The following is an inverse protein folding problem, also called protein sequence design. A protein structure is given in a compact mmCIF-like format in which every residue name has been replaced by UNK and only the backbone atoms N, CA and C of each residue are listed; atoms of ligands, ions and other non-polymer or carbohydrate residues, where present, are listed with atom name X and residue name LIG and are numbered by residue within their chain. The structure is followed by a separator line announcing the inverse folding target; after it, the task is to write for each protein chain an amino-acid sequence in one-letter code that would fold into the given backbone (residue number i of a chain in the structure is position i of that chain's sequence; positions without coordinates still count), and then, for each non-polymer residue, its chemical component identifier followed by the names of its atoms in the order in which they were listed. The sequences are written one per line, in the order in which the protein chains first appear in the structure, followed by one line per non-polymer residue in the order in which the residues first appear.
data_IF_102483318016
#
_entry.id   IF_102483318016
#
_cell.length_a   1.000
_cell.length_b   1.000
_cell.length_c   1.000
_cell.angle_alpha   90.00
_cell.angle_beta   90.00
_cell.angle_gamma   90.00
#
_symmetry.space_group_name_H-M   'P 1'
#
loop_
_entity.id
_entity.type
_entity.pdbx_description
1 polymer ?
#
# COMPACT_ATOMS: atom_id res chain seq x y z
N UNK A 1 3.41 54.53 -15.09
CA UNK A 1 2.61 53.07 -16.06
C UNK A 1 3.95 52.26 -16.63
N UNK A 2 3.89 51.35 -16.17
CA UNK A 2 3.52 50.30 -15.09
C UNK A 2 5.05 49.19 -14.66
N UNK A 3 5.17 49.12 -13.22
CA UNK A 3 5.94 47.87 -12.97
C UNK A 3 5.58 46.63 -13.59
N UNK A 4 6.41 45.80 -13.83
CA UNK A 4 6.29 44.45 -14.67
C UNK A 4 5.87 43.83 -13.41
N UNK A 5 4.64 43.44 -12.78
CA UNK A 5 3.82 42.50 -11.98
C UNK A 5 3.61 41.29 -12.80
N UNK A 6 5.01 40.25 -12.82
CA UNK A 6 4.04 38.86 -12.72
C UNK A 6 5.01 37.72 -12.01
N UNK A 7 5.02 37.56 -10.99
CA UNK A 7 5.48 36.65 -9.89
C UNK A 7 4.47 35.38 -10.67
N UNK A 8 4.78 34.70 -11.61
CA UNK A 8 4.24 33.67 -11.86
C UNK A 8 5.12 32.60 -11.09
N UNK A 9 4.78 32.83 -9.74
CA UNK A 9 5.24 31.11 -8.97
C UNK A 9 4.60 29.67 -9.81
N UNK A 10 5.05 29.40 -9.94
CA UNK A 10 4.82 27.88 -10.64
C UNK A 10 3.69 26.83 -9.88
N UNK A 11 2.68 26.89 -10.45
CA UNK A 11 1.34 26.12 -10.10
C UNK A 11 1.96 24.88 -10.06
N UNK A 12 2.67 23.90 -9.15
CA UNK A 12 2.69 22.83 -8.92
C UNK A 12 3.23 22.29 -7.14
N UNK A 13 3.77 23.20 -6.43
CA UNK A 13 4.53 23.62 -5.37
C UNK A 13 2.70 22.94 -4.06
N UNK A 14 2.15 22.41 -4.43
CA UNK A 14 1.70 21.82 -3.39
C UNK A 14 2.26 20.92 -2.32
N UNK A 15 2.76 20.87 -1.56
CA UNK A 15 3.25 19.84 -0.48
C UNK A 15 1.92 19.43 0.62
N UNK A 16 1.42 18.67 -0.13
CA UNK A 16 1.00 17.30 0.60
C UNK A 16 1.29 15.83 -0.27
N UNK A 17 1.83 14.85 0.52
CA UNK A 17 2.76 14.19 0.01
C UNK A 17 2.44 13.40 -0.54
N UNK A 18 2.27 13.40 -2.27
CA UNK A 18 2.21 12.76 -3.15
C UNK A 18 2.81 11.35 -2.98
N UNK A 19 1.87 10.57 -2.58
CA UNK A 19 2.60 8.92 -2.36
C UNK A 19 2.87 8.61 -3.87
N UNK A 20 4.19 8.09 -4.38
CA UNK A 20 4.53 7.35 -5.63
C UNK A 20 4.31 5.94 -5.29
N UNK A 21 3.37 5.65 -6.45
CA UNK A 21 3.11 4.35 -6.84
C UNK A 21 3.56 3.80 -8.01
N UNK A 22 4.85 3.03 -7.96
CA UNK A 22 4.36 1.68 -9.65
C UNK A 22 3.32 1.50 -9.68
N UNK A 23 3.15 0.99 -10.87
CA UNK A 23 2.45 -0.39 -11.22
C UNK A 23 2.78 -0.58 -12.39
N UNK A 24 3.28 -2.16 -12.48
CA UNK A 24 3.48 -3.13 -13.64
C UNK A 24 1.86 -3.57 -13.99
N UNK A 25 2.47 -4.11 -15.16
CA UNK A 25 0.84 -4.69 -16.01
C UNK A 25 1.62 -5.80 -16.91
N UNK A 26 1.48 -7.08 -16.51
CA UNK A 26 1.24 -8.63 -16.75
C UNK A 26 0.32 -9.05 -17.92
N UNK A 27 0.32 -9.05 -19.08
CA UNK A 27 -0.77 -9.88 -19.72
C UNK A 27 -0.11 -11.25 -19.26
N UNK A 28 -1.60 -12.15 -18.63
CA UNK A 28 -1.33 -13.52 -18.32
C UNK A 28 -2.30 -14.03 -19.47
N UNK A 29 -1.89 -15.94 -19.55
CA UNK A 29 -2.04 -16.57 -20.82
C UNK A 29 -3.84 -16.50 -20.71
N UNK A 30 -4.82 -17.03 -21.61
CA UNK A 30 -6.07 -17.25 -21.31
C UNK A 30 -7.08 -16.09 -20.53
N UNK A 31 -6.83 -14.83 -21.17
CA UNK A 31 -7.35 -13.91 -21.59
C UNK A 31 -7.61 -12.80 -19.86
N UNK A 32 -6.44 -12.90 -18.77
CA UNK A 32 -6.31 -12.42 -18.15
C UNK A 32 -5.03 -11.37 -18.11
N UNK A 33 -5.41 -10.63 -17.39
CA UNK A 33 -4.00 -9.52 -17.17
C UNK A 33 -3.77 -9.39 -15.59
N UNK A 34 -2.17 -9.45 -14.75
CA UNK A 34 -2.14 -9.26 -13.65
C UNK A 34 -1.63 -7.92 -13.24
N UNK A 35 -1.97 -6.89 -12.78
CA UNK A 35 -1.60 -5.70 -12.20
C UNK A 35 -0.64 -5.31 -11.02
N UNK A 36 0.45 -5.28 -10.90
CA UNK A 36 0.97 -4.94 -9.54
C UNK A 36 1.09 -3.50 -9.01
N UNK A 37 1.04 -3.20 -8.37
CA UNK A 37 0.95 -1.74 -7.29
C UNK A 37 2.07 -1.70 -6.15
N UNK A 38 3.10 -0.70 -5.93
CA UNK A 38 3.98 -1.04 -5.52
C UNK A 38 4.53 0.25 -4.33
N UNK A 39 4.16 0.55 -3.59
CA UNK A 39 4.32 1.87 -2.86
C UNK A 39 6.15 2.21 -2.53
N UNK A 40 6.76 3.36 -2.72
CA UNK A 40 7.59 3.77 -3.26
C UNK A 40 8.32 4.06 -2.15
N UNK A 41 7.59 4.75 -1.08
CA UNK A 41 8.52 4.54 0.35
C UNK A 41 8.57 3.29 0.85
N UNK A 42 7.53 2.25 1.40
CA UNK A 42 7.45 1.24 1.96
C UNK A 42 7.78 0.19 1.52
N UNK A 43 8.34 -0.18 -0.36
CA UNK A 43 8.33 -1.30 -0.68
C UNK A 43 7.15 -2.17 -0.74
N UNK A 44 6.21 -1.84 -0.10
CA UNK A 44 4.60 -2.76 0.02
C UNK A 44 4.26 -3.00 -1.36
N UNK A 45 4.19 -4.24 -1.89
CA UNK A 45 3.65 -4.84 -3.06
C UNK A 45 2.40 -5.47 -2.89
N UNK A 46 1.63 -4.92 -4.06
CA UNK A 46 0.29 -5.52 -4.30
C UNK A 46 -0.43 -6.02 -4.98
N UNK A 47 -0.93 -7.40 -5.71
CA UNK A 47 -1.16 -8.00 -7.08
C UNK A 47 -2.77 -8.02 -7.24
N UNK A 48 -3.44 -7.94 -8.34
CA UNK A 48 -4.89 -8.37 -8.94
C UNK A 48 -4.69 -8.67 -10.37
N UNK A 49 -5.59 -9.98 -10.59
CA UNK A 49 -5.61 -10.61 -11.61
C UNK A 49 -7.41 -9.63 -12.36
N UNK A 50 -7.43 -9.69 -13.54
CA UNK A 50 -8.39 -9.30 -13.86
C UNK A 50 -8.71 -10.12 -15.37
N UNK A 51 -9.95 -9.53 -16.04
CA UNK A 51 -9.93 -10.24 -17.20
C UNK A 51 -9.02 -8.79 -18.03
N UNK A 52 -8.90 -9.06 -19.30
CA UNK A 52 -8.30 -8.69 -20.65
C UNK A 52 -8.83 -7.94 -21.51
N UNK A 53 -10.69 -7.93 -20.98
CA UNK A 53 -11.44 -7.18 -21.95
C UNK A 53 -11.64 -6.09 -20.93
N UNK A 54 -11.54 -6.13 -19.47
CA UNK A 54 -11.57 -4.96 -18.49
C UNK A 54 -10.49 -3.99 -18.92
N UNK A 55 -11.23 -2.06 -19.01
CA UNK A 55 -9.95 -1.12 -19.34
C UNK A 55 -9.06 -1.17 -18.32
N UNK A 56 -7.67 -1.29 -18.89
CA UNK A 56 -6.57 -1.06 -18.03
C UNK A 56 -6.94 0.11 -16.90
N UNK A 57 -7.20 1.18 -16.96
CA UNK A 57 -7.45 2.60 -16.12
C UNK A 57 -8.21 1.79 -14.67
N UNK A 58 -9.22 0.70 -15.36
CA UNK A 58 -10.01 0.19 -13.66
C UNK A 58 -9.08 -0.92 -12.90
N UNK A 59 -8.07 -1.39 -13.95
CA UNK A 59 -7.75 -2.75 -13.13
C UNK A 59 -6.37 -1.93 -12.29
N UNK A 60 -5.73 -0.39 -12.53
CA UNK A 60 -4.68 -0.01 -11.96
C UNK A 60 -5.36 0.38 -10.91
N UNK A 61 -6.48 1.32 -10.99
CA UNK A 61 -7.35 2.03 -10.01
C UNK A 61 -7.87 0.93 -8.49
N UNK A 62 -8.47 -0.32 -8.92
CA UNK A 62 -8.16 -1.48 -8.58
C UNK A 62 -7.11 -1.59 -7.26
N UNK A 63 -6.07 -2.34 -8.33
CA UNK A 63 -4.45 -2.62 -7.57
C UNK A 63 -4.14 -0.96 -6.65
N UNK A 64 -4.39 0.06 -7.08
CA UNK A 64 -4.01 1.24 -5.84
C UNK A 64 -4.95 1.27 -4.76
N UNK A 65 -6.56 0.89 -4.53
CA UNK A 65 -7.04 0.97 -3.69
C UNK A 65 -6.82 -0.13 -3.10
N UNK A 66 -6.78 -1.49 -3.29
CA UNK A 66 -5.81 -2.51 -2.75
C UNK A 66 -4.93 -2.04 -1.96
N UNK A 67 -3.68 -1.63 -2.42
CA UNK A 67 -2.35 -1.09 -1.94
C UNK A 67 -2.78 -0.16 -0.68
N UNK A 68 -3.93 0.61 -0.87
CA UNK A 68 -4.15 1.82 0.35
C UNK A 68 -4.96 1.05 1.56
N UNK A 69 -5.90 0.24 0.87
CA UNK A 69 -6.37 -1.23 1.91
C UNK A 69 -5.46 -1.85 2.67
N UNK A 70 -4.40 -2.43 2.07
CA UNK A 70 -3.59 -3.08 3.19
C UNK A 70 -2.36 -2.24 3.75
N UNK A 71 -2.46 -0.59 3.28
CA UNK A 71 -1.09 -0.10 4.59
C UNK A 71 -2.55 0.10 5.43
N UNK A 72 -3.22 0.39 5.28
CA UNK A 72 -4.13 1.02 6.45
C UNK A 72 -4.01 0.20 7.80
N UNK A 73 -4.50 -1.19 6.79
CA UNK A 73 -4.83 -2.56 7.60
C UNK A 73 -3.35 -3.03 8.47
N UNK A 74 -2.28 -2.83 7.66
CA UNK A 74 -1.18 -3.18 8.98
C UNK A 74 -0.68 -1.75 9.67
N UNK A 75 -1.02 -0.82 9.70
CA UNK A 75 -0.97 0.17 10.44
C UNK A 75 -2.12 0.19 11.41
N UNK A 76 -3.46 -0.24 11.10
CA UNK A 76 -4.23 -0.28 12.43
C UNK A 76 -3.56 -1.92 13.53
N UNK A 77 -2.99 -2.51 12.90
CA UNK A 77 -2.38 -4.23 13.42
C UNK A 77 -1.30 -3.92 14.35
N UNK A 78 -0.47 -2.19 13.69
CA UNK A 78 0.31 -2.10 14.73
C UNK A 78 0.20 -1.07 15.97
N UNK A 79 -0.83 -0.62 15.77
CA UNK A 79 -1.40 0.16 17.45
C UNK A 79 -2.02 -0.61 18.48
N UNK A 80 -2.71 -2.11 17.76
CA UNK A 80 -3.39 -2.95 18.86
C UNK A 80 -2.71 -3.89 19.49
N UNK A 81 -1.36 -3.50 19.17
CA UNK A 81 -0.03 -4.15 20.19
C UNK A 81 0.31 -3.58 21.52
N UNK A 82 -0.55 -4.29 22.75
CA UNK A 82 0.47 -3.52 23.83
C UNK A 82 1.81 -4.07 23.89
N UNK A 83 2.72 -3.39 24.07
CA UNK A 83 3.94 -3.16 24.17
C UNK A 83 3.98 -4.19 25.80
N UNK A 84 4.09 -5.64 26.05
CA UNK A 84 4.46 -6.08 26.72
C UNK A 84 5.79 -6.28 27.30
N UNK A 85 5.40 -5.36 28.23
CA UNK A 85 7.10 -4.96 28.90
C UNK A 85 6.40 -5.06 30.60
N UNK A 86 6.37 -6.45 30.64
CA UNK A 86 6.96 -6.70 32.10
C UNK A 86 7.53 -8.07 32.06
N UNK A 87 8.50 -9.05 33.29
CA UNK A 87 8.93 -9.72 33.11
C UNK A 87 8.33 -10.40 34.48
N UNK A 88 7.22 -11.71 34.51
CA UNK A 88 6.65 -12.38 35.22
C UNK A 88 7.44 -13.75 34.94
N UNK A 89 8.35 -13.54 35.73
CA UNK A 89 8.93 -15.44 35.97
C UNK A 89 8.08 -16.26 36.76
N UNK A 90 8.65 -17.14 36.12
CA UNK A 90 8.55 -18.05 37.01
C UNK A 90 6.90 -19.24 37.24
N UNK A 91 7.04 -20.75 36.73
CA UNK A 91 5.73 -21.72 36.51
C UNK A 91 6.17 -22.95 35.87
N UNK A 92 7.40 -24.17 36.80
CA UNK A 92 7.11 -25.54 35.89
C UNK A 92 5.61 -26.38 36.66
N UNK A 93 5.27 -26.52 35.32
CA UNK A 93 4.00 -27.50 35.39
C UNK A 93 3.99 -27.94 34.06
N UNK A 94 4.54 -29.55 34.34
CA UNK A 94 4.15 -30.66 32.97
C UNK A 94 3.21 -31.12 32.64
N UNK A 95 3.38 -32.20 31.70
CA UNK A 95 1.95 -33.18 31.26
C UNK A 95 1.58 -32.82 30.49
N UNK A 96 1.60 -33.58 29.05
CA UNK A 96 0.15 -34.06 28.45
C UNK A 96 0.35 -34.07 26.63
N UNK A 97 1.41 -35.48 26.08
CA UNK A 97 0.72 -35.24 24.94
C UNK A 97 -0.87 -35.73 24.42
N UNK A 98 -0.78 -35.10 23.56
CA UNK A 98 -2.19 -35.77 23.31
C UNK A 98 -1.70 -35.94 21.64
N UNK A 99 -1.17 -37.06 21.03
CA UNK A 99 -1.72 -37.92 19.99
C UNK A 99 -1.12 -39.17 19.83
#
# INVERSE_FOLDING_TARGET
MPPDRSGKGRPGEASGGSREVYLEVHPASGGFVKVCAIDAETGLEVSIVGSSKAPQAELERVAINKLRYVMERDAKSKKDKPSKDKPSSGGDDGGGILI
#
